data_IF_945811268253
#
_entry.id   IF_945811268253
#
_cell.length_a   1.000
_cell.length_b   1.000
_cell.length_c   1.000
_cell.angle_alpha   90.00
_cell.angle_beta   90.00
_cell.angle_gamma   90.00
#
_symmetry.space_group_name_H-M   'P 1'
#
loop_
_entity.id
_entity.type
_entity.pdbx_description
1 polymer ?
#
# COMPACT_ATOMS: atom_id res chain seq x y z
N UNK A 1 -39.94 1.89 40.69
CA UNK A 1 -39.04 0.79 40.51
C UNK A 1 -38.38 0.85 38.89
N UNK A 2 -37.09 1.49 39.66
CA UNK A 2 -36.21 2.15 38.25
C UNK A 2 -35.33 0.61 38.35
N UNK A 3 -35.73 0.09 37.29
CA UNK A 3 -34.23 -1.00 36.87
C UNK A 3 -32.76 -0.79 36.43
N UNK A 4 -32.10 -0.45 38.12
CA UNK A 4 -30.85 0.23 37.01
C UNK A 4 -29.88 -0.34 35.88
N UNK A 5 -29.90 0.11 34.78
CA UNK A 5 -28.83 0.03 34.06
C UNK A 5 -27.42 -0.66 33.89
N UNK A 6 -27.33 -2.23 34.62
CA UNK A 6 -26.13 -2.68 34.68
C UNK A 6 -24.89 -2.57 33.61
N UNK A 7 -24.11 -1.54 33.61
CA UNK A 7 -23.08 -1.03 32.68
C UNK A 7 -21.88 -2.20 33.20
N UNK A 8 -22.56 -3.31 32.41
CA UNK A 8 -21.81 -4.39 32.02
C UNK A 8 -20.43 -3.44 31.30
N UNK A 9 -19.14 -3.52 32.07
CA UNK A 9 -17.59 -2.83 31.82
C UNK A 9 -17.48 -3.82 30.83
N UNK A 10 -17.30 -3.23 29.52
CA UNK A 10 -16.38 -3.89 28.67
C UNK A 10 -14.96 -4.34 28.79
N UNK A 11 -15.03 -5.32 28.46
CA UNK A 11 -13.26 -6.21 28.52
C UNK A 11 -12.51 -5.44 28.19
N UNK A 12 -11.70 -4.58 28.33
CA UNK A 12 -10.84 -3.74 27.48
C UNK A 12 -9.97 -4.86 26.46
N UNK A 13 -10.09 -5.97 27.05
CA UNK A 13 -8.98 -7.05 26.07
C UNK A 13 -9.73 -8.25 25.77
N UNK A 14 -9.80 -9.03 24.65
CA UNK A 14 -10.17 -9.91 23.88
C UNK A 14 -9.51 -10.93 24.56
N UNK A 15 -9.90 -12.02 25.25
CA UNK A 15 -9.74 -13.56 25.79
C UNK A 15 -9.81 -14.73 25.13
N UNK A 16 -10.44 -14.43 23.84
CA UNK A 16 -10.49 -15.40 23.22
C UNK A 16 -9.14 -15.66 22.20
N UNK A 17 -8.39 -16.75 22.44
CA UNK A 17 -7.18 -17.10 21.57
C UNK A 17 -7.72 -17.22 20.02
N UNK A 18 -8.80 -17.60 19.38
CA UNK A 18 -8.74 -17.19 18.46
C UNK A 18 -8.86 -16.14 17.39
N UNK A 19 -9.37 -15.37 18.13
CA UNK A 19 -9.00 -13.92 17.45
C UNK A 19 -7.33 -13.44 17.62
N UNK A 20 -6.79 -13.78 18.38
CA UNK A 20 -5.36 -13.50 18.05
C UNK A 20 -4.78 -14.41 17.33
N UNK A 21 -5.24 -15.14 17.14
CA UNK A 21 -4.67 -16.69 16.12
C UNK A 21 -4.53 -16.27 14.53
N UNK A 22 -6.44 -15.70 14.74
CA UNK A 22 -6.59 -15.34 13.45
C UNK A 22 -6.25 -13.99 12.98
N UNK A 23 -6.21 -13.14 13.68
CA UNK A 23 -4.80 -11.77 13.44
C UNK A 23 -3.62 -12.05 13.15
N UNK A 24 -2.94 -12.75 13.96
CA UNK A 24 -1.66 -13.28 13.56
C UNK A 24 -1.21 -13.39 12.17
N UNK A 25 -2.69 -14.96 12.08
CA UNK A 25 -2.52 -15.39 10.24
C UNK A 25 -2.20 -14.62 9.35
N UNK A 26 -3.72 -13.66 9.21
CA UNK A 26 -3.97 -12.86 8.71
C UNK A 26 -2.74 -11.46 8.29
N UNK A 27 -2.45 -11.10 9.21
CA UNK A 27 -1.58 -9.72 9.61
C UNK A 27 -0.13 -10.50 8.78
N UNK A 28 0.68 -11.60 9.47
CA UNK A 28 1.56 -12.09 9.03
C UNK A 28 1.78 -12.71 7.75
N UNK A 29 0.92 -13.14 6.80
CA UNK A 29 0.93 -13.80 5.71
C UNK A 29 0.88 -12.60 4.76
N UNK A 30 0.07 -11.23 5.04
CA UNK A 30 0.03 -10.22 4.54
C UNK A 30 1.42 -9.32 4.41
N UNK A 31 2.44 -9.36 5.70
CA UNK A 31 3.27 -8.79 5.96
C UNK A 31 3.96 -9.38 5.37
N UNK A 32 4.13 -10.65 5.17
CA UNK A 32 5.40 -11.73 4.13
C UNK A 32 4.78 -11.22 2.60
N UNK A 33 3.64 -11.40 2.33
CA UNK A 33 3.58 -10.98 0.89
C UNK A 33 3.94 -9.82 0.72
N UNK A 34 3.80 -8.10 1.42
CA UNK A 34 4.51 -7.17 0.88
C UNK A 34 6.08 -7.17 1.35
N UNK A 35 6.27 -7.82 1.66
CA UNK A 35 8.02 -8.02 1.81
C UNK A 35 8.54 -8.64 0.71
N UNK A 36 7.97 -9.64 0.28
CA UNK A 36 7.95 -10.61 -1.02
C UNK A 36 8.00 -9.49 -2.39
N UNK A 37 6.77 -8.64 -2.42
CA UNK A 37 7.04 -7.18 -3.28
C UNK A 37 7.47 -6.39 -3.57
N UNK A 38 8.14 -5.82 -2.20
CA UNK A 38 9.42 -5.12 -1.98
C UNK A 38 10.66 -5.37 -2.26
N UNK A 39 10.79 -6.90 -1.95
CA UNK A 39 11.84 -7.70 -2.42
C UNK A 39 12.03 -7.80 -4.43
N UNK A 40 10.65 -8.28 -5.01
CA UNK A 40 10.83 -7.37 -6.64
C UNK A 40 11.74 -6.72 -7.08
N UNK A 41 11.15 -5.36 -6.05
CA UNK A 41 11.44 -3.96 -6.90
C UNK A 41 13.18 -3.79 -6.32
N UNK A 42 13.00 -4.70 -5.24
CA UNK A 42 14.83 -4.55 -4.63
C UNK A 42 15.63 -5.52 -5.81
N UNK A 43 15.02 -6.11 -6.06
CA UNK A 43 15.89 -7.36 -7.18
C UNK A 43 16.41 -6.62 -8.43
N UNK A 44 15.00 -6.20 -8.98
CA UNK A 44 15.08 -5.46 -9.97
C UNK A 44 16.14 -4.23 -10.13
N UNK A 45 16.31 -3.11 -9.21
CA UNK A 45 16.33 -2.10 -9.18
C UNK A 45 18.29 -2.61 -8.78
N UNK A 46 18.55 -3.45 -8.11
CA UNK A 46 20.23 -4.32 -8.60
C UNK A 46 20.62 -4.57 -9.61
N UNK A 47 19.47 -5.13 -10.16
CA UNK A 47 19.98 -5.93 -11.36
C UNK A 47 20.36 -5.04 -12.70
N UNK A 48 19.37 -3.73 -12.79
CA UNK A 48 19.49 -3.00 -13.65
C UNK A 48 20.53 -2.02 -13.60
N UNK A 49 20.79 -1.31 -11.84
CA UNK A 49 21.90 -1.04 -11.76
C UNK A 49 23.25 -1.23 -11.49
N UNK A 50 23.29 -2.41 -12.21
CA UNK A 50 24.45 -3.22 -12.00
C UNK A 50 24.68 -3.59 -13.83
N UNK A 51 23.67 -3.02 -14.59
CA UNK A 51 23.76 -3.08 -15.51
C UNK A 51 24.49 -1.65 -16.93
N UNK A 52 23.61 -0.43 -16.12
CA UNK A 52 23.43 0.72 -17.02
C UNK A 52 23.13 1.59 -15.65
N UNK A 53 23.88 2.72 -15.55
CA UNK A 53 23.17 3.92 -14.64
C UNK A 53 22.05 4.67 -15.27
N UNK A 54 22.35 5.04 -16.35
CA UNK A 54 21.12 5.59 -17.05
C UNK A 54 20.13 4.59 -17.33
N UNK A 55 19.94 3.42 -17.44
CA UNK A 55 19.14 2.00 -17.13
C UNK A 55 18.03 2.50 -16.30
N UNK A 56 19.19 2.53 -15.05
CA UNK A 56 18.49 3.12 -13.50
C UNK A 56 17.73 4.18 -13.61
N UNK A 57 18.35 4.86 -13.88
CA UNK A 57 17.74 6.06 -13.95
C UNK A 57 16.36 6.45 -14.95
N UNK A 58 16.38 6.07 -15.84
CA UNK A 58 15.24 5.53 -16.78
C UNK A 58 13.92 4.92 -15.82
N UNK A 59 14.64 3.54 -15.86
CA UNK A 59 13.51 2.76 -15.02
C UNK A 59 12.83 3.65 -13.74
N UNK A 60 13.94 4.08 -12.74
CA UNK A 60 13.34 4.67 -11.72
C UNK A 60 12.31 6.23 -12.19
N UNK A 61 12.45 6.82 -13.01
CA UNK A 61 11.84 7.35 -13.74
C UNK A 61 10.14 7.33 -14.11
N UNK A 62 10.15 5.66 -14.52
CA UNK A 62 8.92 5.19 -15.04
C UNK A 62 8.27 4.48 -13.56
N UNK A 63 9.38 4.00 -13.02
CA UNK A 63 8.53 3.52 -11.81
C UNK A 63 7.20 4.53 -11.15
N UNK A 64 8.06 5.78 -11.30
CA UNK A 64 7.07 6.59 -10.22
C UNK A 64 5.64 7.11 -11.12
N UNK A 65 5.57 6.55 -12.83
CA UNK A 65 4.34 6.60 -13.96
C UNK A 65 3.96 5.09 -13.02
N UNK A 66 3.95 3.92 -13.15
CA UNK A 66 3.86 2.88 -12.28
C UNK A 66 3.26 2.70 -11.27
N UNK A 67 3.80 3.64 -10.13
CA UNK A 67 3.57 3.86 -8.81
C UNK A 67 2.02 4.27 -8.67
N UNK A 68 2.32 5.84 -9.59
CA UNK A 68 0.52 6.46 -9.53
C UNK A 68 -0.37 5.56 -10.05
N UNK A 69 -0.32 4.47 -10.94
CA UNK A 69 -1.50 4.10 -11.36
C UNK A 69 -1.64 2.80 -10.49
N UNK A 70 -0.38 1.96 -10.23
CA UNK A 70 -0.64 1.24 -8.87
C UNK A 70 -1.51 1.79 -7.95
N UNK A 71 -1.32 3.05 -7.30
CA UNK A 71 -2.64 3.55 -6.51
C UNK A 71 -3.23 3.47 -6.44
N UNK A 72 -4.09 4.47 -7.70
CA UNK A 72 -5.35 4.30 -8.12
C UNK A 72 -5.71 2.57 -8.06
N UNK A 73 -5.20 2.00 -8.65
CA UNK A 73 -6.19 0.49 -8.40
C UNK A 73 -6.01 0.07 -7.36
N UNK A 74 -4.91 0.25 -6.44
CA UNK A 74 -5.26 -0.19 -4.55
C UNK A 74 -6.33 0.27 -4.65
N UNK A 75 -6.76 1.89 -4.47
CA UNK A 75 -7.78 2.60 -4.42
C UNK A 75 -9.41 1.83 -4.40
N UNK A 76 -9.72 1.30 -5.77
CA UNK A 76 -10.66 0.99 -5.95
C UNK A 76 -10.92 -1.08 -5.45
N UNK A 77 -9.29 -1.25 -5.44
CA UNK A 77 -9.56 -2.83 -4.85
C UNK A 77 -10.16 -2.54 -3.42
N UNK A 78 -9.01 -1.47 -2.39
CA UNK A 78 -9.43 -1.59 -1.03
C UNK A 78 -11.31 -1.36 -0.88
N UNK A 79 -11.47 -0.71 -1.88
CA UNK A 79 -13.18 -0.44 -1.61
C UNK A 79 -13.54 -1.55 -1.55
N UNK A 80 -13.51 -2.31 -3.02
CA UNK A 80 -13.73 -4.19 -2.83
C UNK A 80 -13.89 -4.78 -1.33
N UNK A 81 -12.46 -4.71 -0.59
CA UNK A 81 -12.31 -5.30 0.43
C UNK A 81 -13.65 -4.43 1.82
N UNK A 82 -13.44 -3.56 1.52
CA UNK A 82 -14.42 -2.86 2.51
C UNK A 82 -15.68 -3.48 3.16
N UNK A 83 -16.10 -3.46 1.23
CA UNK A 83 -17.83 -3.71 1.56
C UNK A 83 -17.85 -5.53 1.36
N UNK A 84 -16.84 -5.85 0.74
CA UNK A 84 -16.76 -7.72 0.78
C UNK A 84 -16.75 -7.73 2.34
N UNK A 85 -16.04 -7.38 2.76
CA UNK A 85 -15.49 -8.06 4.28
C UNK A 85 -16.78 -7.93 5.24
N UNK A 86 -17.81 -6.69 5.17
CA UNK A 86 -18.60 -6.95 5.74
C UNK A 86 -20.29 -7.74 5.26
N UNK A 87 -20.03 -7.85 3.81
CA UNK A 87 -21.03 -8.71 3.49
C UNK A 87 -20.39 -10.48 3.93
N UNK A 88 -19.20 -10.28 3.98
CA UNK A 88 -18.50 -11.73 4.64
C UNK A 88 -18.86 -11.90 6.04
N UNK A 89 -19.00 -11.18 6.94
CA UNK A 89 -19.60 -11.27 8.15
C UNK A 89 -21.39 -11.52 8.32
N UNK A 90 -21.64 -10.94 7.44
CA UNK A 90 -23.58 -11.79 7.01
C UNK A 90 -23.35 -13.44 6.36
N UNK A 91 -22.35 -13.79 5.49
CA UNK A 91 -22.75 -14.66 5.13
C UNK A 91 -23.03 -15.15 3.54
N UNK A 92 -23.30 -13.40 2.90
CA UNK A 92 -23.73 -13.63 1.78
C UNK A 92 -22.56 -13.20 1.03
N UNK A 93 -22.77 -14.34 0.48
CA UNK A 93 -21.40 -14.39 -0.81
C UNK A 93 -22.38 -13.70 -2.28
N UNK A 94 -23.32 -13.75 -2.33
CA UNK A 94 -23.76 -13.34 -3.62
C UNK A 94 -23.96 -11.09 -3.95
N UNK A 95 -23.48 -10.18 -2.72
CA UNK A 95 -23.26 -9.26 -3.39
C UNK A 95 -21.81 -9.11 -3.30
N UNK A 96 -20.72 -9.71 -2.74
CA UNK A 96 -19.32 -9.95 -2.72
C UNK A 96 -18.87 -9.87 -4.64
N UNK A 97 -19.48 -11.31 -4.91
CA UNK A 97 -19.48 -11.66 -6.30
C UNK A 97 -19.96 -10.62 -7.57
N UNK A 98 -21.01 -9.87 -7.21
CA UNK A 98 -21.39 -8.96 -7.59
C UNK A 98 -20.50 -7.14 -7.41
N UNK A 99 -19.84 -7.00 -5.93
CA UNK A 99 -19.01 -6.27 -6.03
C UNK A 99 -17.57 -6.32 -6.38
N UNK A 100 -16.92 -7.57 -6.89
CA UNK A 100 -16.03 -8.32 -7.69
C UNK A 100 -15.96 -8.13 -9.14
N UNK A 101 -17.02 -8.09 -9.53
CA UNK A 101 -17.41 -8.38 -11.08
C UNK A 101 -17.10 -6.47 -11.13
N UNK A 102 -18.08 -6.19 -9.89
CA UNK A 102 -17.94 -4.17 -10.67
C UNK A 102 -16.38 -3.66 -10.30
N UNK A 103 -15.72 -4.42 -9.31
CA UNK A 103 -14.12 -3.62 -9.37
C UNK A 103 -13.31 -4.34 -10.49
N UNK A 104 -13.80 -5.38 -10.98
CA UNK A 104 -13.28 -5.84 -12.24
C UNK A 104 -13.36 -4.84 -13.49
N UNK A 105 -14.47 -4.46 -13.51
CA UNK A 105 -14.49 -3.76 -14.85
C UNK A 105 -14.45 -2.41 -14.65
N UNK A 106 -14.38 -1.42 -13.49
CA UNK A 106 -13.61 -0.63 -13.15
C UNK A 106 -12.44 -0.56 -13.35
N UNK A 107 -11.65 -1.49 -12.86
CA UNK A 107 -10.21 -1.57 -13.11
C UNK A 107 -9.40 -1.62 -14.31
N UNK A 108 -10.53 -2.62 -14.90
CA UNK A 108 -10.72 -2.82 -16.28
C UNK A 108 -10.41 -1.42 -17.50
N UNK A 109 -11.24 -0.61 -17.19
CA UNK A 109 -11.53 0.33 -17.48
C UNK A 109 -10.68 1.75 -17.44
N UNK A 110 -10.33 1.43 -16.04
CA UNK A 110 -8.88 2.57 -15.56
C UNK A 110 -7.16 2.11 -16.01
N UNK A 111 -7.32 0.78 -16.21
CA UNK A 111 -6.30 0.05 -16.49
C UNK A 111 -6.00 0.65 -18.16
N UNK A 112 -6.79 0.23 -18.97
CA UNK A 112 -6.80 0.77 -20.10
C UNK A 112 -6.81 2.16 -20.38
N UNK A 113 -7.60 2.72 -19.66
CA UNK A 113 -7.34 4.57 -19.63
C UNK A 113 -5.78 4.83 -19.93
N UNK A 114 -4.80 4.07 -18.53
CA UNK A 114 -3.75 4.66 -18.13
C UNK A 114 -3.02 3.73 -19.27
N UNK A 115 -3.46 2.39 -19.81
CA UNK A 115 -2.49 2.31 -21.31
C UNK A 115 -2.77 3.09 -22.05
N UNK A 116 -3.55 3.61 -22.48
CA UNK A 116 -4.03 4.79 -23.40
C UNK A 116 -3.08 5.94 -23.76
N UNK A 117 -3.79 6.51 -22.07
CA UNK A 117 -2.45 7.52 -21.77
C UNK A 117 -0.78 7.48 -22.27
N UNK A 118 -0.34 6.60 -21.86
CA UNK A 118 0.68 6.28 -21.75
C UNK A 118 1.65 5.64 -23.33
N UNK A 119 0.16 5.19 -24.02
CA UNK A 119 0.85 5.10 -25.30
C UNK A 119 0.72 5.91 -26.29
N UNK A 120 -0.03 6.96 -26.14
CA UNK A 120 -0.19 7.84 -27.00
C UNK A 120 1.32 8.96 -26.93
N UNK A 121 0.99 9.56 -25.54
CA UNK A 121 2.34 10.11 -24.85
C UNK A 121 3.38 9.79 -24.06
N UNK A 122 4.50 8.71 -24.53
CA UNK A 122 4.90 8.13 -23.88
C UNK A 122 6.04 9.00 -23.18
N UNK A 123 6.88 9.53 -24.32
CA UNK A 123 7.53 10.45 -23.71
C UNK A 123 7.73 11.92 -22.97
N UNK A 124 6.28 12.22 -22.98
CA UNK A 124 5.67 13.20 -22.33
C UNK A 124 5.72 12.80 -20.61
N UNK A 125 5.27 11.59 -20.92
CA UNK A 125 5.02 10.83 -19.70
C UNK A 125 5.97 10.77 -18.68
N UNK A 126 7.26 10.38 -19.33
CA UNK A 126 8.61 10.52 -18.82
C UNK A 126 9.13 11.64 -18.35
N UNK A 127 9.34 12.66 -19.31
CA UNK A 127 10.06 13.68 -19.60
C UNK A 127 8.49 14.65 -18.37
N UNK A 128 7.99 14.21 -17.36
CA UNK A 128 7.57 14.96 -16.06
C UNK A 128 8.46 14.48 -14.64
N UNK A 129 9.59 13.30 -15.34
CA UNK A 129 9.92 13.27 -14.01
C UNK A 129 11.47 13.22 -14.29
N UNK A 130 12.12 13.77 -15.51
CA UNK A 130 13.03 13.60 -16.35
C UNK A 130 13.31 14.77 -17.11
N UNK A 131 14.41 15.42 -17.30
CA UNK A 131 14.50 16.47 -18.19
C UNK A 131 15.89 15.44 -19.50
N UNK A 132 16.88 14.76 -19.27
CA UNK A 132 17.63 14.39 -19.92
C UNK A 132 17.20 13.34 -21.38
N UNK A 133 17.72 13.72 -22.12
CA UNK A 133 17.23 13.19 -23.76
C UNK A 133 17.41 11.63 -23.61
N UNK A 134 18.67 11.38 -22.92
CA UNK A 134 19.12 10.16 -23.09
C UNK A 134 17.89 9.40 -21.89
N UNK A 135 18.20 9.61 -21.31
CA UNK A 135 16.87 8.68 -20.05
C UNK A 135 16.08 8.80 -20.34
N UNK A 136 14.96 9.98 -21.26
CA UNK A 136 13.98 10.14 -22.05
C UNK A 136 13.64 8.80 -22.74
N UNK A 137 14.86 8.54 -23.77
CA UNK A 137 14.66 7.23 -24.60
C UNK A 137 14.88 6.15 -24.24
N UNK A 138 15.29 5.78 -23.38
CA UNK A 138 15.55 4.27 -22.48
C UNK A 138 14.37 4.36 -21.73
N UNK A 139 13.48 5.27 -21.15
CA UNK A 139 12.59 5.02 -20.26
C UNK A 139 11.28 4.70 -21.42
N UNK A 140 11.22 5.04 -22.40
CA UNK A 140 10.30 5.14 -23.76
C UNK A 140 10.25 3.96 -23.72
N UNK A 141 11.62 2.97 -24.34
CA UNK A 141 11.50 1.87 -24.68
C UNK A 141 11.43 0.86 -23.43
N UNK A 142 11.55 0.89 -22.36
CA UNK A 142 10.93 0.42 -21.11
C UNK A 142 9.70 0.57 -21.22
N UNK A 143 8.73 1.54 -20.98
CA UNK A 143 7.44 2.04 -20.79
C UNK A 143 7.02 1.34 -22.21
N UNK A 144 7.14 1.31 -23.14
CA UNK A 144 6.45 0.46 -24.21
C UNK A 144 6.31 -0.86 -24.26
N UNK A 145 6.74 -1.50 -22.59
CA UNK A 145 6.56 -2.79 -22.74
C UNK A 145 5.63 -2.96 -21.54
N UNK A 146 6.30 -2.25 -20.13
CA UNK A 146 6.15 -2.35 -19.01
C UNK A 146 4.52 -2.13 -18.83
N UNK A 147 3.44 -1.50 -20.38
CA UNK A 147 2.05 -1.04 -19.85
C UNK A 147 1.29 -1.83 -20.21
N UNK A 148 1.79 -2.99 -20.55
CA UNK A 148 0.82 -4.23 -21.08
C UNK A 148 0.64 -5.14 -19.90
N UNK A 149 1.42 -4.50 -18.59
CA UNK A 149 1.50 -5.23 -17.28
C UNK A 149 -0.15 -4.44 -16.31
N UNK A 150 -0.80 -3.58 -16.93
CA UNK A 150 -1.53 -2.79 -16.07
C UNK A 150 -2.85 -3.37 -15.97
N UNK A 151 -3.57 -4.17 -17.07
CA UNK A 151 -4.69 -4.94 -17.30
C UNK A 151 -3.95 -6.48 -16.32
N UNK A 152 -3.58 -6.67 -16.79
CA UNK A 152 -2.69 -8.09 -15.41
C UNK A 152 -2.93 -7.44 -14.34
N UNK A 153 -2.19 -6.82 -13.91
CA UNK A 153 -1.92 -6.38 -12.23
C UNK A 153 -3.58 -5.86 -11.75
N UNK A 154 -4.04 -5.45 -12.53
CA UNK A 154 -5.67 -4.77 -12.30
C UNK A 154 -6.39 -6.06 -11.50
N UNK A 155 -6.52 -7.12 -13.06
CA UNK A 155 -6.81 -8.35 -12.64
C UNK A 155 -6.90 -9.17 -11.07
N UNK A 156 -5.63 -8.45 -11.16
CA UNK A 156 -5.11 -9.78 -9.76
C UNK A 156 -5.31 -9.03 -9.09
N UNK A 157 -5.16 -7.98 -9.19
CA UNK A 157 -5.29 -7.06 -7.25
C UNK A 157 -6.43 -7.26 -7.06
N UNK A 158 -7.88 -6.85 -7.67
CA UNK A 158 -8.75 -7.04 -6.92
C UNK A 158 -9.61 -8.45 -7.08
N UNK A 159 -9.12 -9.26 -7.83
CA UNK A 159 -9.01 -11.00 -7.78
C UNK A 159 -9.04 -11.05 -6.21
N UNK A 160 -7.22 -10.88 -5.95
CA UNK A 160 -6.36 -11.13 -4.45
C UNK A 160 -7.26 -10.26 -3.14
N UNK A 161 -7.77 -8.86 -3.94
CA UNK A 161 -8.61 -8.32 -2.95
C UNK A 161 -9.85 -9.02 -2.36
N UNK A 162 -10.69 -9.81 -3.62
CA UNK A 162 -12.05 -10.59 -3.24
C UNK A 162 -11.61 -11.73 -2.34
N UNK A 163 -10.43 -12.63 -2.44
CA UNK A 163 -9.67 -13.31 -1.82
C UNK A 163 -9.27 -12.98 -0.34
N UNK A 164 -9.07 -11.84 0.03
CA UNK A 164 -8.64 -11.20 0.88
C UNK A 164 -10.13 -11.31 1.98
N UNK A 165 -11.21 -10.60 1.34
CA UNK A 165 -12.43 -10.14 2.23
C UNK A 165 -12.81 -11.59 2.44
N UNK A 166 -12.48 -12.24 2.31
CA UNK A 166 -12.87 -14.09 2.56
C UNK A 166 -11.98 -14.80 3.24
N UNK A 167 -10.64 -14.22 3.94
CA UNK A 167 -9.79 -15.19 4.92
C UNK A 167 -9.15 -16.02 3.91
N UNK A 168 -8.75 -15.62 2.95
CA UNK A 168 -7.88 -16.44 1.91
C UNK A 168 -6.71 -15.49 1.56
N UNK A 169 -6.05 -15.40 2.34
CA UNK A 169 -4.71 -14.57 2.64
C UNK A 169 -3.33 -15.18 1.59
N UNK A 170 -3.76 -16.75 1.92
CA UNK A 170 -2.23 -17.64 1.46
C UNK A 170 -1.65 -17.34 0.15
N UNK A 171 -3.10 -17.10 -0.25
CA UNK A 171 -2.70 -17.02 -2.16
C UNK A 171 -2.19 -16.46 -2.79
N UNK A 172 -2.33 -15.19 -2.10
CA UNK A 172 -1.43 -13.65 -2.51
C UNK A 172 0.17 -13.85 -2.11
N UNK A 173 0.63 -14.75 -0.93
CA UNK A 173 1.70 -14.73 -0.70
C UNK A 173 2.35 -16.21 -1.63
N UNK A 174 1.93 -17.00 -1.74
CA UNK A 174 1.85 -18.44 -2.31
C UNK A 174 2.51 -17.20 -4.03
N UNK A 175 1.38 -16.52 -5.06
CA UNK A 175 1.41 -16.43 -5.86
C UNK A 175 2.51 -15.11 -6.33
N UNK A 176 2.55 -14.57 -4.90
CA UNK A 176 3.90 -13.54 -4.92
C UNK A 176 5.26 -13.98 -4.96
N UNK A 177 5.58 -14.92 -4.64
CA UNK A 177 6.51 -15.68 -4.70
C UNK A 177 6.95 -15.95 -5.64
N UNK A 178 5.87 -17.09 -6.19
CA UNK A 178 6.30 -17.84 -7.69
C UNK A 178 6.86 -16.42 -8.82
N UNK A 179 5.91 -15.42 -8.16
CA UNK A 179 5.86 -13.93 -9.50
C UNK A 179 7.20 -13.78 -9.05
N UNK A 180 8.46 -13.52 -7.93
CA UNK A 180 9.59 -12.70 -7.44
C UNK A 180 10.47 -14.02 -8.47
N UNK A 181 10.43 -15.06 -7.96
CA UNK A 181 10.95 -16.19 -8.59
C UNK A 181 11.11 -15.99 -10.35
N UNK A 182 9.94 -16.27 -10.62
CA UNK A 182 10.13 -15.80 -12.64
C UNK A 182 10.41 -14.76 -13.14
N UNK A 183 10.07 -13.36 -12.28
CA UNK A 183 10.61 -12.43 -12.36
C UNK A 183 12.19 -12.45 -12.38
N UNK A 184 12.95 -12.57 -11.11
CA UNK A 184 14.49 -12.71 -11.28
C UNK A 184 15.15 -13.57 -11.87
N UNK A 185 14.26 -14.71 -12.88
CA UNK A 185 15.28 -15.67 -13.49
C UNK A 185 14.94 -14.65 -14.93
N UNK A 186 13.95 -14.72 -14.98
CA UNK A 186 13.83 -13.98 -16.64
C UNK A 186 14.85 -12.92 -16.64
N UNK A 187 14.62 -11.80 -15.72
CA UNK A 187 15.60 -10.68 -15.50
C UNK A 187 16.89 -11.22 -15.62
N UNK A 188 17.86 -12.07 -14.73
CA UNK A 188 18.69 -12.37 -15.08
C UNK A 188 19.22 -13.07 -16.71
N UNK A 189 18.21 -13.63 -17.45
CA UNK A 189 18.73 -13.91 -18.38
C UNK A 189 18.63 -13.08 -19.83
N UNK A 190 17.59 -11.94 -20.09
CA UNK A 190 17.44 -11.03 -20.51
C UNK A 190 18.02 -9.85 -20.67
N UNK A 191 18.32 -9.32 -19.27
CA UNK A 191 18.93 -8.35 -18.98
C UNK A 191 20.48 -9.00 -19.67
N UNK A 192 21.26 -9.72 -19.15
CA UNK A 192 22.65 -10.24 -19.22
C UNK A 192 23.10 -10.83 -20.65
N UNK A 193 22.00 -10.95 -21.02
CA UNK A 193 21.84 -11.89 -22.54
C UNK A 193 22.76 -13.24 -22.04
N UNK A 194 21.93 -14.20 -20.41
CA UNK A 194 22.55 -15.66 -20.67
C UNK A 194 21.92 -16.43 -21.23
N UNK A 195 22.41 -17.98 -21.19
CA UNK A 195 21.96 -19.03 -21.83
C UNK A 195 21.35 -19.06 -23.60
N UNK A 196 22.12 -18.19 -24.06
CA UNK A 196 21.96 -17.93 -25.26
C UNK A 196 20.99 -16.99 -25.53
N UNK A 197 20.09 -16.19 -24.72
CA UNK A 197 19.09 -15.44 -25.00
C UNK A 197 19.67 -13.77 -25.47
N UNK A 198 19.18 -13.14 -26.14
CA UNK A 198 19.67 -11.75 -26.37
C UNK A 198 19.92 -10.53 -25.34
N UNK A 199 21.10 -9.99 -25.29
CA UNK A 199 21.25 -9.12 -24.57
C UNK A 199 20.59 -7.60 -24.51
N UNK A 200 19.12 -7.31 -23.82
CA UNK A 200 17.94 -6.90 -23.99
C UNK A 200 17.82 -5.60 -22.96
N UNK A 201 18.82 -5.51 -22.05
CA UNK A 201 19.38 -4.76 -20.85
C UNK A 201 18.04 -4.04 -20.12
N UNK A 202 17.42 -2.65 -20.86
CA UNK A 202 15.96 -2.13 -20.01
C UNK A 202 14.86 -3.05 -20.26
N UNK A 203 14.93 -2.85 -21.51
CA UNK A 203 13.90 -4.36 -22.42
C UNK A 203 13.35 -5.24 -21.73
N UNK A 204 14.75 -6.39 -21.38
CA UNK A 204 14.71 -7.16 -20.65
C UNK A 204 13.91 -7.44 -19.50
N UNK A 205 14.19 -5.99 -18.66
CA UNK A 205 13.27 -6.58 -17.64
C UNK A 205 12.23 -5.77 -17.29
N UNK A 206 11.61 -5.14 -18.45
CA UNK A 206 10.40 -4.79 -18.88
C UNK A 206 9.73 -6.44 -19.42
N UNK A 207 10.30 -7.09 -19.47
CA UNK A 207 9.70 -8.42 -20.27
C UNK A 207 9.48 -9.65 -19.39
N UNK A 208 10.41 -9.07 -18.26
CA UNK A 208 10.44 -9.92 -16.68
C UNK A 208 9.53 -9.66 -16.31
N UNK A 209 9.38 -8.59 -15.82
CA UNK A 209 8.44 -8.10 -14.96
C UNK A 209 6.43 -8.41 -15.95
N UNK A 210 6.67 -8.31 -17.33
CA UNK A 210 5.33 -8.44 -17.91
C UNK A 210 4.87 -10.18 -18.00
N UNK A 211 6.25 -10.81 -17.56
CA UNK A 211 6.30 -12.04 -18.05
C UNK A 211 5.60 -12.88 -16.45
N UNK A 212 6.41 -12.38 -15.43
CA UNK A 212 5.80 -12.37 -13.77
C UNK A 212 4.11 -12.18 -13.93
N UNK A 213 4.10 -10.97 -14.13
CA UNK A 213 2.61 -10.63 -13.84
C UNK A 213 1.80 -10.95 -14.74
N UNK A 214 1.78 -11.67 -15.58
CA UNK A 214 1.10 -12.55 -16.96
C UNK A 214 0.61 -13.77 -15.84
N UNK A 215 2.11 -14.61 -15.58
CA UNK A 215 1.98 -15.50 -15.12
C UNK A 215 0.95 -15.79 -13.78
N UNK A 216 1.24 -14.75 -12.79
CA UNK A 216 0.26 -14.25 -11.55
C UNK A 216 -1.09 -13.79 -11.66
N UNK A 217 -1.48 -13.51 -12.61
CA UNK A 217 -3.04 -13.09 -13.17
C UNK A 217 -3.65 -14.19 -13.47
N UNK A 218 -2.99 -15.74 -13.96
CA UNK A 218 -3.09 -16.75 -14.82
C UNK A 218 -3.09 -17.33 -13.75
N UNK A 219 -2.19 -17.44 -12.19
CA UNK A 219 -2.06 -18.47 -11.63
C UNK A 219 -3.73 -18.36 -11.05
N UNK A 220 -4.08 -16.80 -10.57
CA UNK A 220 -5.12 -16.12 -9.55
C UNK A 220 -6.62 -16.50 -10.50
N UNK A 221 -6.15 -16.16 -11.48
CA UNK A 221 -7.82 -16.24 -11.96
C UNK A 221 -8.35 -18.14 -12.76
N UNK A 222 -6.92 -18.89 -12.68
CA UNK A 222 -7.51 -20.34 -12.35
C UNK A 222 -8.07 -20.58 -10.57
N UNK A 223 -7.37 -20.31 -10.45
CA UNK A 223 -7.31 -20.37 -8.86
C UNK A 223 -9.13 -20.03 -8.32
N UNK A 224 -9.26 -18.72 -8.74
CA UNK A 224 -10.50 -18.30 -8.08
C UNK A 224 -11.79 -18.39 -9.52
N UNK A 225 -11.69 -18.84 -10.19
CA UNK A 225 -12.69 -19.54 -11.31
C UNK A 225 -12.80 -21.03 -11.11
N UNK A 226 -11.67 -21.49 -10.62
CA UNK A 226 -12.01 -23.47 -10.79
C UNK A 226 -11.55 -23.64 -9.39
N UNK A 227 -10.91 -23.32 -8.34
CA UNK A 227 -10.96 -24.09 -6.79
C UNK A 227 -11.40 -23.39 -6.05
N UNK A 228 -11.72 -22.14 -6.18
CA UNK A 228 -12.18 -21.40 -5.08
C UNK A 228 -13.61 -22.00 -4.50
N UNK A 229 -13.69 -22.70 -3.22
CA UNK A 229 -15.02 -22.77 -2.92
C UNK A 229 -15.76 -22.01 -1.99
N UNK A 230 -15.62 -20.63 -1.99
CA UNK A 230 -15.67 -19.98 -0.82
C UNK A 230 -16.98 -19.00 -1.68
N UNK A 231 -16.34 -18.32 -2.49
CA UNK A 231 -16.88 -17.31 -3.33
C UNK A 231 -17.69 -17.86 -4.79
N UNK A 232 -16.90 -18.89 -5.49
CA UNK A 232 -17.76 -19.70 -6.26
C UNK A 232 -17.73 -18.28 -7.36
N UNK A 233 -17.15 -17.74 -7.96
CA UNK A 233 -16.84 -16.69 -8.91
C UNK A 233 -17.20 -17.66 -10.26
N UNK A 234 -18.47 -16.92 -10.93
CA UNK A 234 -18.53 -17.64 -12.14
C UNK A 234 -18.51 -16.79 -13.44
N UNK A 235 -17.61 -16.67 -14.66
CA UNK A 235 -17.29 -15.70 -15.52
C UNK A 235 -18.89 -15.53 -16.40
N UNK A 236 -19.85 -15.93 -16.33
CA UNK A 236 -21.38 -15.56 -16.57
C UNK A 236 -21.91 -14.20 -15.83
N UNK A 237 -21.27 -14.11 -14.33
CA UNK A 237 -21.88 -13.31 -13.38
C UNK A 237 -21.05 -11.66 -14.05
N UNK A 238 -19.81 -11.66 -14.80
CA UNK A 238 -19.27 -10.59 -15.12
C UNK A 238 -20.25 -9.68 -15.67
N UNK A 239 -21.05 -10.01 -16.25
CA UNK A 239 -22.01 -9.05 -17.24
C UNK A 239 -23.38 -7.85 -15.98
N UNK A 240 -23.38 -9.01 -14.88
CA UNK A 240 -24.71 -8.72 -13.78
C UNK A 240 -24.42 -7.09 -13.41
N UNK A 241 -25.11 -6.73 -13.40
CA UNK A 241 -25.10 -4.94 -12.69
C UNK A 241 -26.23 -5.01 -11.54
N UNK A 242 -25.87 -4.28 -10.54
CA UNK A 242 -27.01 -4.15 -9.48
C UNK A 242 -26.87 -2.66 -9.14
N UNK A 243 -27.68 -1.79 -9.42
CA UNK A 243 -27.29 -0.31 -9.54
C UNK A 243 -27.23 0.20 -7.69
N UNK A 244 -27.78 -0.22 -6.86
CA UNK A 244 -27.94 -0.50 -5.81
C UNK A 244 -26.80 -0.50 -5.33
N UNK A 245 -26.39 -1.38 -5.32
CA UNK A 245 -24.56 -2.28 -4.79
C UNK A 245 -23.62 -0.95 -5.60
N UNK A 246 -23.85 -0.54 -6.73
CA UNK A 246 -22.94 -0.06 -7.35
C UNK A 246 -23.18 1.36 -6.77
N UNK A 247 -23.85 1.89 -6.40
CA UNK A 247 -24.42 3.32 -5.82
C UNK A 247 -23.42 3.57 -4.08
N UNK A 248 -23.69 2.57 -3.27
CA UNK A 248 -22.79 2.03 -2.02
C UNK A 248 -21.22 1.83 -2.40
N UNK A 249 -21.07 1.15 -3.29
CA UNK A 249 -19.62 0.74 -3.90
C UNK A 249 -18.42 2.21 -4.26
N UNK A 250 -19.32 3.52 -4.99
CA UNK A 250 -18.91 4.53 -5.46
C UNK A 250 -18.83 5.47 -4.21
N UNK A 251 -19.79 5.31 -2.81
CA UNK A 251 -20.00 6.45 -2.10
C UNK A 251 -18.71 6.35 -1.14
N UNK A 252 -18.39 4.52 -0.87
CA UNK A 252 -17.60 4.31 -0.22
C UNK A 252 -15.95 3.90 -0.71
N UNK A 253 -15.99 3.73 -2.21
CA UNK A 253 -14.49 3.37 -2.67
C UNK A 253 -13.83 5.21 -3.46
N UNK A 254 -14.87 6.04 -3.70
CA UNK A 254 -13.72 7.24 -4.02
C UNK A 254 -13.26 7.70 -3.10
N UNK A 255 -13.90 7.78 -1.61
CA UNK A 255 -12.82 8.70 -0.88
C UNK A 255 -11.63 7.69 -0.67
N UNK A 256 -11.49 6.34 -1.04
CA UNK A 256 -9.90 6.09 -0.92
C UNK A 256 -9.40 5.98 -2.10
N UNK A 257 -9.68 6.36 -2.96
CA UNK A 257 -8.94 6.33 -4.64
C UNK A 257 -8.60 7.62 -4.58
N UNK A 258 -9.25 9.03 -4.28
CA UNK A 258 -8.51 9.94 -3.85
C UNK A 258 -8.06 10.04 -2.90
N UNK A 259 -8.07 9.56 -1.95
CA UNK A 259 -7.01 9.37 -0.70
C UNK A 259 -5.46 8.96 -1.25
N UNK A 260 -5.37 7.73 -1.93
CA UNK A 260 -4.64 7.23 -2.56
C UNK A 260 -3.44 7.87 -4.00
N UNK A 261 -4.34 8.39 -4.26
CA UNK A 261 -4.27 9.37 -5.56
C UNK A 261 -3.28 10.91 -4.85
N UNK A 262 -4.03 10.81 -4.04
CA UNK A 262 -2.98 12.11 -2.91
C UNK A 262 -1.75 11.49 -2.01
N UNK A 263 -1.86 10.51 -1.88
CA UNK A 263 -1.02 9.82 -1.11
C UNK A 263 0.56 9.76 -2.33
N UNK A 264 0.05 9.13 -3.26
CA UNK A 264 0.95 9.33 -4.77
C UNK A 264 1.55 10.89 -5.07
N UNK A 265 0.81 11.97 -5.00
CA UNK A 265 1.30 13.09 -5.44
C UNK A 265 2.19 13.95 -4.22
N UNK A 266 1.70 13.68 -2.66
CA UNK A 266 2.56 13.79 -1.94
C UNK A 266 3.94 13.53 -1.50
N UNK A 267 3.85 11.94 -2.34
CA UNK A 267 5.41 11.65 -2.27
C UNK A 267 6.52 12.08 -3.25
N UNK A 268 5.62 12.37 -4.54
CA UNK A 268 6.56 13.52 -5.41
C UNK A 268 6.46 14.26 -4.97
N UNK A 269 6.15 15.55 -4.23
CA UNK A 269 6.43 16.76 -3.57
C UNK A 269 7.24 16.55 -2.61
N UNK A 270 7.33 15.59 -1.64
CA UNK A 270 8.22 15.26 -0.36
C UNK A 270 9.75 14.59 -1.09
N UNK A 271 9.68 13.97 -2.22
CA UNK A 271 10.96 13.85 -2.84
C UNK A 271 11.59 15.35 -3.77
N UNK A 272 10.76 15.91 -4.21
CA UNK A 272 11.37 17.06 -4.77
C UNK A 272 11.56 18.06 -3.84
N UNK A 273 11.23 18.43 -2.69
CA UNK A 273 11.47 19.09 -1.46
C UNK A 273 13.28 18.65 -1.09
N UNK A 274 13.02 17.64 -0.88
CA UNK A 274 14.29 16.72 -0.49
C UNK A 274 15.52 16.88 -1.64
N UNK A 275 14.92 16.83 -2.87
CA UNK A 275 16.18 17.24 -3.96
C UNK A 275 16.41 18.44 -4.03
N UNK A 276 16.02 19.36 -3.66
CA UNK A 276 16.57 20.68 -3.08
C UNK A 276 17.24 21.10 -2.19
N UNK A 277 17.63 19.96 -1.06
CA UNK A 277 18.54 20.37 -0.04
C UNK A 277 20.64 19.42 -0.35
N UNK A 278 20.69 19.96 0.57
CA UNK A 278 22.02 19.39 0.62
C UNK A 278 22.33 17.68 0.01
N UNK A 279 23.26 17.17 -1.11
CA UNK A 279 23.74 16.29 -1.38
C UNK A 279 23.72 15.18 -0.42
N UNK A 280 24.44 16.11 0.88
CA UNK A 280 24.90 15.08 1.90
C UNK A 280 23.27 14.65 2.53
N UNK A 281 22.33 15.50 2.86
CA UNK A 281 20.77 15.24 3.12
C UNK A 281 20.27 14.24 2.29
N UNK A 282 20.09 14.24 1.05
CA UNK A 282 19.57 13.37 0.27
C UNK A 282 20.54 11.91 0.38
N UNK A 283 21.46 11.54 0.39
CA UNK A 283 22.10 10.78 0.42
C UNK A 283 21.88 9.82 1.99
N UNK A 284 21.93 11.09 2.97
CA UNK A 284 21.19 10.57 4.37
C UNK A 284 19.94 9.91 4.71
N UNK A 285 19.24 10.77 3.64
CA UNK A 285 17.71 10.67 3.99
C UNK A 285 17.40 8.96 2.89
N UNK A 286 18.12 8.65 1.92
CA UNK A 286 18.55 7.30 0.70
C UNK A 286 18.51 6.63 2.12
N UNK A 287 19.72 6.19 2.53
CA UNK A 287 20.05 5.50 3.17
C UNK A 287 18.93 5.23 5.02
N UNK A 288 18.45 5.85 5.08
CA UNK A 288 17.54 5.40 6.60
C UNK A 288 16.27 5.37 6.02
N UNK A 289 15.85 5.95 4.93
CA UNK A 289 14.28 5.55 3.95
C UNK A 289 14.26 3.86 3.72
N UNK A 290 15.53 3.70 3.28
CA UNK A 290 15.45 2.29 2.85
C UNK A 290 14.99 1.18 4.36
N UNK A 291 15.98 1.26 5.20
CA UNK A 291 15.71 1.04 6.28
C UNK A 291 14.17 1.00 6.81
N UNK A 292 13.51 2.25 6.64
CA UNK A 292 11.92 2.95 7.41
C UNK A 292 11.50 1.81 6.55
N UNK A 293 11.67 1.77 5.22
CA UNK A 293 10.66 1.00 4.12
C UNK A 293 10.80 -0.57 4.54
N UNK A 294 11.54 -1.36 4.65
CA UNK A 294 11.47 -2.78 5.15
C UNK A 294 10.48 -2.62 6.41
N UNK A 295 10.71 -2.00 7.31
CA UNK A 295 9.83 -2.17 9.00
C UNK A 295 8.86 -1.52 8.65
N UNK A 296 8.08 -0.74 7.71
CA UNK A 296 6.84 0.31 7.29
C UNK A 296 5.80 -1.30 6.88
N UNK A 297 6.34 -1.51 6.04
CA UNK A 297 5.75 -3.26 5.40
C UNK A 297 4.60 -3.67 6.49
N UNK A 298 5.26 -3.91 7.23
CA UNK A 298 4.60 -4.89 8.61
C UNK A 298 3.59 -3.82 9.09
N UNK A 299 3.20 -2.58 9.15
CA UNK A 299 2.15 -1.82 9.69
C UNK A 299 1.05 -1.90 8.56
N UNK A 300 1.63 -2.04 7.32
CA UNK A 300 0.67 -1.70 5.80
C UNK A 300 0.03 -3.60 6.10
N UNK A 301 0.78 -4.18 6.57
CA UNK A 301 0.17 -5.92 6.57
C UNK A 301 -0.82 -5.91 7.82
N UNK A 302 -0.56 -5.26 8.84
CA UNK A 302 -1.25 -5.17 10.25
C UNK A 302 -2.97 -4.07 9.99
N UNK A 303 -2.68 -2.86 8.81
CA UNK A 303 -3.78 -2.43 8.58
C UNK A 303 -4.99 -3.07 7.48
N UNK A 304 -4.53 -3.72 6.74
CA UNK A 304 -5.26 -4.32 6.04
C UNK A 304 -6.23 -5.24 6.79
N UNK A 305 -4.99 -6.23 7.75
CA UNK A 305 -5.92 -7.35 8.49
C UNK A 305 -6.78 -6.55 9.54
N UNK A 306 -6.66 -5.89 10.10
CA UNK A 306 -7.43 -4.71 10.64
C UNK A 306 -8.95 -4.63 10.06
N UNK A 307 -8.70 -3.82 8.77
CA UNK A 307 -9.94 -3.56 7.82
C UNK A 307 -10.85 -4.91 7.22
N UNK A 308 -10.27 -6.20 7.44
CA UNK A 308 -10.85 -7.09 6.99
C UNK A 308 -11.59 -7.70 8.45
N UNK A 309 -10.92 -7.86 9.42
CA UNK A 309 -11.65 -8.10 10.70
C UNK A 309 -12.55 -7.34 10.99
N UNK A 310 -12.15 -5.98 11.45
CA UNK A 310 -13.47 -4.97 11.78
C UNK A 310 -14.74 -5.13 10.54
N UNK A 311 -14.23 -5.32 9.55
CA UNK A 311 -15.19 -5.15 8.39
C UNK A 311 -16.53 -6.37 8.88
N UNK A 312 -15.65 -7.22 9.12
CA UNK A 312 -16.31 -8.82 9.37
C UNK A 312 -17.22 -8.89 10.63
N UNK A 313 -16.84 -8.09 11.87
CA UNK A 313 -17.66 -7.70 12.70
C UNK A 313 -18.11 -6.82 12.77
N UNK A 314 -18.27 -6.55 12.34
CA UNK A 314 -19.07 -5.18 11.59
C UNK A 314 -20.88 -6.07 11.31
N UNK A 315 -20.44 -6.82 9.80
CA UNK A 315 -21.19 -7.75 9.25
C UNK A 315 -21.75 -9.08 9.96
N UNK A 316 -20.97 -9.60 11.40
CA UNK A 316 -21.50 -10.16 12.31
C UNK A 316 -22.73 -9.92 13.05
N UNK A 317 -23.28 -8.31 13.48
CA UNK A 317 -23.74 -8.08 14.35
C UNK A 317 -23.06 -7.19 15.23
N UNK A 318 -21.74 -7.14 15.30
CA UNK A 318 -20.19 -6.39 15.98
C UNK A 318 -20.61 -6.57 17.85
N UNK A 319 -21.57 -7.89 17.85
CA UNK A 319 -21.24 -7.89 19.60
C UNK A 319 -19.70 -7.55 20.40
N UNK A 320 -18.90 -7.85 19.67
CA UNK A 320 -17.34 -7.92 20.80
C UNK A 320 -16.70 -6.64 19.70
N UNK A 321 -17.09 -6.09 18.89
CA UNK A 321 -16.30 -4.88 17.95
C UNK A 321 -15.56 -4.01 19.26
N UNK A 322 -16.24 -3.60 19.97
CA UNK A 322 -15.22 -2.53 21.15
C UNK A 322 -14.05 -3.51 21.87
N UNK A 323 -14.45 -3.94 22.20
CA UNK A 323 -13.08 -5.26 22.59
C UNK A 323 -11.95 -5.31 21.73
N UNK A 324 -12.63 -5.79 20.70
CA UNK A 324 -11.49 -6.16 19.55
C UNK A 324 -10.57 -4.49 18.82
N UNK A 325 -11.73 -3.81 19.06
CA UNK A 325 -10.77 -2.42 18.55
C UNK A 325 -10.05 -2.20 19.54
N UNK A 326 -10.12 -2.43 20.79
CA UNK A 326 -9.29 -1.66 21.82
C UNK A 326 -8.29 -2.77 22.09
N UNK A 327 -7.94 -4.07 21.51
CA UNK A 327 -7.06 -4.92 21.09
C UNK A 327 -6.32 -4.88 20.00
N UNK A 328 -6.66 -3.92 19.40
CA UNK A 328 -6.35 -3.81 18.28
C UNK A 328 -5.11 -2.95 18.67
N UNK A 329 -5.59 -2.12 18.70
CA UNK A 329 -5.28 -0.52 19.48
C UNK A 329 -3.85 -0.51 19.93
N UNK A 330 -3.90 -1.87 20.89
CA UNK A 330 -2.99 -1.96 21.78
C UNK A 330 -2.11 -2.79 21.29
N UNK A 331 -2.16 -3.74 20.00
CA UNK A 331 -0.91 -4.37 19.28
C UNK A 331 -0.46 -3.81 17.98
N UNK A 332 -1.10 -2.52 18.34
CA UNK A 332 -0.50 -1.42 17.25
C UNK A 332 0.47 -0.54 17.85
N UNK A 333 -0.01 -0.36 18.89
CA UNK A 333 1.22 0.81 19.39
C UNK A 333 2.30 -0.59 19.97
N UNK A 334 1.99 -1.52 20.80
CA UNK A 334 3.31 -2.44 21.01
C UNK A 334 4.55 -2.94 19.72
N UNK A 335 3.25 -3.11 18.60
CA UNK A 335 3.43 -3.27 17.05
C UNK A 335 4.68 -2.44 16.94
N UNK A 336 4.24 -0.79 17.31
CA UNK A 336 5.26 0.48 16.75
C UNK A 336 6.04 0.52 17.77
N UNK A 337 6.17 0.46 19.21
CA UNK A 337 7.37 0.25 19.79
C UNK A 337 8.53 -0.79 19.49
N UNK A 338 7.60 -1.97 19.31
CA UNK A 338 9.08 -3.06 18.94
C UNK A 338 9.55 -2.88 17.66
N UNK A 339 9.32 -1.84 16.41
CA UNK A 339 9.42 -2.07 15.08
C UNK A 339 10.73 -0.32 15.52
N UNK A 340 9.65 0.75 15.93
CA UNK A 340 10.96 1.75 16.43
C UNK A 340 11.93 1.50 16.82
N UNK A 341 12.04 0.69 18.12
CA UNK A 341 13.13 0.55 18.74
C UNK A 341 14.17 -0.75 18.13
N UNK A 342 13.76 -1.33 17.31
CA UNK A 342 14.19 -2.63 16.22
C UNK A 342 14.98 -1.15 15.52
N UNK A 343 14.18 -0.05 14.80
CA UNK A 343 15.19 0.80 14.02
C UNK A 343 15.80 1.36 14.62
N UNK A 344 15.82 2.22 15.87
CA UNK A 344 16.78 2.75 16.51
C UNK A 344 18.03 2.41 16.83
N UNK A 345 17.75 0.52 17.06
CA UNK A 345 19.38 -0.45 17.45
C UNK A 345 19.75 -0.16 16.22
N UNK A 346 19.32 -0.67 15.08
CA UNK A 346 19.47 -1.20 13.92
C UNK A 346 20.28 0.08 12.68
N UNK A 347 19.70 1.20 13.17
CA UNK A 347 20.79 2.55 12.81
C UNK A 347 22.40 2.42 12.61
N UNK A 348 23.01 2.07 14.30
CA UNK A 348 24.52 1.35 14.86
C UNK A 348 25.35 0.81 13.73
N UNK A 349 24.67 -0.81 13.24
CA UNK A 349 25.23 -1.58 12.46
C UNK A 349 24.81 -1.01 11.03
N UNK A 350 24.26 -0.10 10.90
CA UNK A 350 23.94 0.29 9.06
C UNK A 350 24.95 1.26 8.61
N UNK A 351 25.05 2.38 9.90
CA UNK A 351 26.15 3.17 9.32
C UNK A 351 27.50 2.99 9.53
N UNK A 352 27.90 1.81 10.15
CA UNK A 352 29.10 1.08 9.95
C UNK A 352 29.63 0.55 8.53
N UNK A 353 28.53 0.54 8.53
CA UNK A 353 28.63 -0.59 6.70
C UNK A 353 28.74 0.48 5.51
N UNK A 354 28.00 1.59 6.06
CA UNK A 354 28.12 2.87 4.75
C UNK A 354 29.82 3.30 4.86
N UNK A 355 30.31 3.81 3.70
CA UNK A 355 31.06 4.40 3.65
C UNK A 355 30.91 6.12 2.83
N UNK A 356 30.43 6.93 4.03
CA UNK A 356 29.89 8.56 3.76
C UNK A 356 30.59 8.97 4.81
N UNK A 357 30.44 10.43 4.57
CA UNK A 357 31.20 11.74 5.06
C UNK A 357 30.43 11.71 6.34
N UNK A 358 31.56 12.68 7.43
CA UNK A 358 30.51 13.01 8.80
C UNK A 358 29.40 13.65 8.96
N UNK A 359 29.10 14.72 8.14
CA UNK A 359 28.39 15.09 7.87
C UNK A 359 26.86 14.64 7.25
N UNK A 360 27.41 13.39 6.47
CA UNK A 360 26.31 12.55 5.84
C UNK A 360 25.59 11.99 7.19
N UNK A 361 26.93 11.41 7.72
CA UNK A 361 26.43 10.04 9.27
C UNK A 361 25.72 10.75 9.72
N UNK A 362 26.26 12.13 10.62
CA UNK A 362 25.39 12.63 11.05
C UNK A 362 23.71 13.15 10.76
N UNK A 363 23.89 13.55 9.92
CA UNK A 363 22.22 13.71 9.23
C UNK A 363 21.12 12.23 9.22
N UNK A 364 22.36 10.80 8.56
CA UNK A 364 21.41 9.70 9.05
C UNK A 364 21.31 9.10 9.79
N UNK A 365 22.05 9.34 10.81
CA UNK A 365 21.88 9.20 12.50
C UNK A 365 20.67 10.02 12.94
N UNK A 366 20.72 11.15 12.51
CA UNK A 366 18.97 12.19 12.84
C UNK A 366 17.94 11.80 12.38
N UNK A 367 17.88 11.47 11.25
CA UNK A 367 16.80 10.61 10.37
C UNK A 367 16.44 9.71 10.75
N UNK A 368 17.34 8.51 11.08
CA UNK A 368 16.51 7.46 11.73
C UNK A 368 16.44 7.50 12.81
N UNK A 369 16.53 8.28 14.34
CA UNK A 369 15.82 8.58 15.29
C UNK A 369 14.56 9.22 15.02
N UNK A 370 14.46 10.30 13.96
CA UNK A 370 13.42 10.84 13.98
C UNK A 370 12.23 9.53 13.03
N UNK A 371 12.73 8.77 11.93
CA UNK A 371 12.25 7.46 11.87
C UNK A 371 11.89 6.90 12.20
N UNK A 372 12.22 6.29 13.58
CA UNK A 372 12.18 5.81 15.02
C UNK A 372 10.49 5.62 15.59
N UNK A 373 10.99 7.21 15.45
CA UNK A 373 9.49 8.14 16.35
C UNK A 373 7.81 7.85 15.31
N UNK A 374 8.83 8.21 14.30
CA UNK A 374 7.48 7.88 13.02
C UNK A 374 7.30 6.81 13.23
N UNK A 375 7.70 5.95 13.05
CA UNK A 375 7.67 4.52 12.84
C UNK A 375 6.41 3.98 13.89
N UNK A 376 6.89 4.45 15.08
CA UNK A 376 6.14 3.76 16.39
C UNK A 376 4.34 4.55 16.47
N UNK A 377 4.36 5.87 15.80
CA UNK A 377 3.10 6.59 15.86
C UNK A 377 2.31 5.97 14.25
N UNK A 378 3.19 5.88 13.16
CA UNK A 378 2.64 5.56 12.26
C UNK A 378 1.99 3.74 12.28
N UNK A 379 2.82 3.16 13.07
CA UNK A 379 2.17 1.77 13.09
C UNK A 379 0.97 1.81 14.16
N UNK A 380 1.03 2.92 14.50
CA UNK A 380 -0.43 2.84 15.72
C UNK A 380 -1.44 3.98 14.42
N UNK A 381 -1.42 5.02 13.72
CA UNK A 381 -2.03 5.60 12.85
C UNK A 381 -2.76 5.23 11.61
N UNK A 382 -1.97 4.89 11.00
CA UNK A 382 -2.05 3.84 9.75
C UNK A 382 -3.19 2.37 9.98
N UNK A 383 -2.85 1.68 10.59
CA UNK A 383 -3.86 0.83 10.46
C UNK A 383 -5.05 1.27 11.37
N UNK A 384 -5.58 2.13 12.30
CA UNK A 384 -6.22 2.80 12.95
C UNK A 384 -7.31 3.68 12.39
N UNK A 385 -6.49 4.63 11.42
CA UNK A 385 -6.91 5.15 10.44
C UNK A 385 -7.62 4.15 8.97
N UNK A 386 -6.83 3.79 8.32
CA UNK A 386 -6.97 3.16 7.07
C UNK A 386 -7.21 1.68 7.14
N UNK A 387 -7.06 1.20 8.54
CA UNK A 387 -7.33 -0.58 8.70
C UNK A 387 -9.11 0.25 9.76
N UNK A 388 -9.10 0.09 10.75
CA UNK A 388 -10.31 -0.04 11.59
C UNK A 388 -11.42 0.95 11.14
N UNK A 389 -11.01 2.28 11.08
CA UNK A 389 -12.04 3.20 10.34
C UNK A 389 -12.26 3.20 8.96
N UNK A 390 -12.39 2.74 8.20
CA UNK A 390 -12.18 2.52 6.79
C UNK A 390 -12.81 1.08 6.86
N UNK A 391 -12.06 -0.17 7.89
CA UNK A 391 -13.20 -0.83 7.51
C UNK A 391 -14.08 -0.94 8.38
N UNK A 392 -14.92 -0.06 8.86
CA UNK A 392 -16.03 0.31 9.86
C UNK A 392 -16.62 1.39 8.82
N UNK A 393 -16.44 2.01 7.84
CA UNK A 393 -17.05 2.47 6.61
C UNK A 393 -16.63 3.98 6.62
N UNK A 394 -16.03 4.36 7.38
CA UNK A 394 -16.07 6.04 7.86
C UNK A 394 -14.42 6.20 6.61
N UNK A 395 -14.63 5.89 5.56
CA UNK A 395 -13.74 6.66 5.09
C UNK A 395 -14.08 7.99 4.35
N UNK A 396 -14.98 8.94 4.45
CA UNK A 396 -14.71 10.20 4.49
C UNK A 396 -14.36 10.77 5.29
N UNK A 397 -13.96 11.20 7.01
CA UNK A 397 -12.82 11.16 7.59
C UNK A 397 -11.31 10.44 7.25
N UNK A 398 -11.37 9.68 6.75
CA UNK A 398 -9.62 9.22 6.67
C UNK A 398 -9.48 9.80 5.33
N UNK A 399 -10.20 10.25 4.93
CA UNK A 399 -9.93 10.87 3.81
C UNK A 399 -9.30 12.72 3.74
N UNK A 400 -10.63 12.97 4.80
CA UNK A 400 -10.65 14.36 5.41
C UNK A 400 -9.15 14.88 6.19
N UNK A 401 -9.26 13.95 7.31
CA UNK A 401 -8.36 13.80 7.98
C UNK A 401 -6.79 14.23 7.22
N UNK A 402 -6.49 13.50 5.98
CA UNK A 402 -4.96 13.00 5.38
C UNK A 402 -5.33 14.43 4.17
N UNK A 403 -6.51 14.93 4.16
CA UNK A 403 -6.47 16.58 3.24
C UNK A 403 -6.11 17.48 4.25
N UNK A 404 -6.41 17.65 5.61
CA UNK A 404 -5.98 18.35 6.40
C UNK A 404 -4.55 18.44 6.70
N UNK A 405 -4.19 17.10 6.84
CA UNK A 405 -2.70 16.95 7.56
C UNK A 405 -1.36 17.20 6.24
N UNK A 406 -2.13 17.13 4.72
CA UNK A 406 -1.02 17.04 3.82
C UNK A 406 -0.61 18.15 3.48
N UNK A 407 -2.01 18.88 2.56
CA UNK A 407 -2.48 20.01 2.04
C UNK A 407 -2.45 21.41 2.94
N UNK A 408 -3.03 21.44 4.02
CA UNK A 408 -3.03 22.72 5.24
C UNK A 408 -1.84 22.50 6.20
N UNK A 409 -0.98 21.11 6.50
CA UNK A 409 -0.09 21.16 7.12
C UNK A 409 1.34 20.98 7.16
N UNK A 410 1.15 19.84 6.35
CA UNK A 410 2.54 19.10 6.23
C UNK A 410 3.17 19.64 5.17
N UNK A 411 2.67 20.11 4.01
CA UNK A 411 3.42 20.65 2.45
C UNK A 411 4.07 22.21 2.53
N UNK A 412 2.69 22.74 3.24
CA UNK A 412 3.08 24.12 3.29
C UNK A 412 4.27 24.73 4.23
N UNK A 413 4.23 23.73 5.52
CA UNK A 413 5.28 24.32 6.29
C UNK A 413 6.41 23.28 6.30
N UNK A 414 6.63 22.67 5.52
CA UNK A 414 7.72 21.62 4.94
C UNK A 414 8.63 22.73 3.76
N UNK A 415 7.44 23.32 3.01
CA UNK A 415 7.79 24.08 2.04
C UNK A 415 8.81 25.83 2.22
N UNK A 416 7.80 26.10 3.56
CA UNK A 416 8.52 27.39 4.26
C UNK A 416 9.71 26.86 4.74
N UNK A 417 9.86 25.90 5.22
CA UNK A 417 11.17 25.55 6.49
C UNK A 417 12.43 25.56 5.51
N UNK A 418 12.39 24.69 4.24
CA UNK A 418 12.71 24.46 3.21
C UNK A 418 13.24 25.69 2.03
N UNK A 419 12.67 26.64 1.72
CA UNK A 419 13.14 27.20 0.45
C UNK A 419 12.61 28.79 1.14
N UNK A 420 12.14 28.96 2.20
CA UNK A 420 11.86 30.29 3.20
C UNK A 420 12.78 30.83 3.92
N UNK A 421 12.30 29.80 4.69
CA UNK A 421 13.32 29.74 6.36
C UNK A 421 15.06 29.49 6.23
N UNK A 422 15.11 28.46 5.00
CA UNK A 422 16.51 27.74 5.46
C UNK A 422 16.51 26.95 6.48
N UNK A 423 15.85 26.19 6.73
CA UNK A 423 15.96 25.65 7.49
C UNK A 423 16.60 24.24 7.60
N UNK A 424 17.49 23.88 8.60
CA UNK A 424 18.60 22.94 8.70
C UNK A 424 17.30 21.12 7.88
N UNK A 425 18.41 20.23 7.26
CA UNK A 425 17.49 19.49 6.66
C UNK A 425 17.05 18.50 7.87
N UNK A 426 17.12 18.14 8.85
CA UNK A 426 16.73 17.44 10.06
C UNK A 426 15.44 18.32 10.66
N UNK A 427 14.89 19.49 10.17
CA UNK A 427 13.32 20.31 10.89
C UNK A 427 12.52 19.77 9.52
N UNK A 428 13.30 19.99 7.73
CA UNK A 428 12.40 19.63 7.20
C UNK A 428 12.25 18.20 7.37
N UNK A 429 12.77 17.16 7.03
CA UNK A 429 12.17 16.18 7.10
C UNK A 429 11.61 15.63 8.56
N UNK A 430 12.01 16.51 9.73
CA UNK A 430 10.50 16.42 10.95
C UNK A 430 9.19 16.96 10.70
N UNK A 431 9.23 17.99 9.67
CA UNK A 431 8.21 18.64 9.17
C UNK A 431 7.37 17.70 8.32
N UNK A 432 8.03 16.79 7.29
CA UNK A 432 7.72 16.31 6.52
C UNK A 432 6.72 14.99 6.81
N UNK A 433 7.18 14.59 8.22
CA UNK A 433 6.90 13.39 8.73
C UNK A 433 6.09 13.84 9.93
N UNK A 434 5.53 14.76 10.16
CA UNK A 434 4.86 15.48 11.39
C UNK A 434 3.26 14.88 11.34
N UNK A 435 2.80 14.76 9.97
CA UNK A 435 1.80 13.67 10.19
C UNK A 435 1.13 12.92 11.14
N UNK A 436 2.32 11.50 10.72
CA UNK A 436 2.33 10.57 11.60
C UNK A 436 1.96 10.91 13.06
N UNK A 437 2.20 11.83 13.56
CA UNK A 437 2.52 11.79 14.74
C UNK A 437 1.15 12.68 15.33
N UNK A 438 0.92 13.96 14.71
CA UNK A 438 -0.43 14.23 15.16
C UNK A 438 -2.05 14.09 14.72
N UNK A 439 -1.92 13.12 13.75
CA UNK A 439 -2.70 12.21 13.45
C UNK A 439 -3.26 11.33 14.60
N UNK A 440 -2.21 10.63 15.15
CA UNK A 440 -2.91 10.09 16.08
C UNK A 440 -3.79 10.25 17.36
N UNK A 441 -3.53 11.33 17.34
CA UNK A 441 -5.17 12.25 18.25
C UNK A 441 -6.27 11.94 17.69
N UNK A 442 -6.60 12.65 16.42
CA UNK A 442 -8.12 12.48 16.16
C UNK A 442 -8.27 11.12 15.71
N UNK A 443 -7.85 10.25 15.48
CA UNK A 443 -7.91 8.83 14.95
C UNK A 443 -7.90 8.14 15.72
N UNK A 444 -7.59 8.23 17.38
CA UNK A 444 -7.69 7.79 18.77
C UNK A 444 -9.45 8.67 18.78
N UNK A 445 -9.38 9.22 19.34
CA UNK A 445 -10.67 10.06 19.39
C UNK A 445 -11.72 9.85 18.60
N UNK A 446 -11.66 9.53 17.31
CA UNK A 446 -12.67 9.03 16.67
C UNK A 446 -13.06 7.89 16.33
N UNK A 447 -12.05 6.54 17.15
CA UNK A 447 -12.46 5.54 17.19
C UNK A 447 -12.43 5.44 18.52
N UNK A 448 -12.73 6.02 19.64
CA UNK A 448 -13.32 5.81 20.79
C UNK A 448 -14.39 6.28 21.30
N UNK A 449 -15.17 6.81 20.25
CA UNK A 449 -16.16 7.64 20.22
C UNK A 449 -17.59 6.34 19.74
N UNK A 450 -16.97 5.91 18.70
CA UNK A 450 -17.77 4.55 17.85
C UNK A 450 -18.89 5.20 16.96
N UNK A 451 -18.47 6.55 16.59
CA UNK A 451 -19.11 7.30 15.85
C UNK A 451 -19.36 6.57 14.03
N UNK A 452 -17.82 5.94 14.06
CA UNK A 452 -17.11 5.46 12.62
C UNK A 452 -18.21 3.90 11.91
N UNK A 453 -19.01 3.47 12.89
CA UNK A 453 -19.17 2.01 12.75
C UNK A 453 -20.82 2.55 11.67
N UNK A 454 -20.57 2.41 10.49
CA UNK A 454 -21.71 2.01 9.83
C UNK A 454 -21.91 0.93 8.85
N UNK A 455 -22.82 0.40 9.24
CA UNK A 455 -23.28 -1.23 7.99
C UNK A 455 -23.54 -0.35 6.75
N UNK A 456 -22.53 -1.25 6.27
CA UNK A 456 -22.53 -0.72 4.63
C UNK A 456 -23.34 -1.93 3.53
N UNK A 457 -23.79 -3.07 4.39
CA UNK A 457 -24.65 -4.36 3.84
C UNK A 457 -26.06 -3.62 3.85
N UNK A 458 -26.75 -4.14 3.04
CA UNK A 458 -28.24 -4.11 3.01
C UNK A 458 -28.76 -4.96 3.82
N UNK A 459 -30.30 -5.00 4.07
CA UNK A 459 -30.79 -5.53 4.58
C UNK A 459 -31.08 -6.65 2.96
N UNK A 460 -31.00 -8.57 2.79
CA UNK A 460 -31.50 -9.09 2.03
C UNK A 460 -32.96 -9.05 1.53
#
# INVERSE_FOLDING_TARGET
MSRGAEKTRVPLLMRDRSFYHTFLILAGTLILEQAVVLSVNLADNLMIGSYNETALAAVAAVNQIVFVVQQVIYGVTNGVIVLSSQYWGKQQTAPIRRLVCLGLRLEAALSMLFFAVVSLWPAQCVGLFVTDAAIIAEGVRYLRVIRFTFPFFAVTTVLLGAMRSVETVSLALKVSVVSLVTNCVINYILIFGRFGAPELGVVGAAIGTLAARTLECGIVCVYVFCRDRKLQLRAAELGRSDPALRGDYFRTSVPIVLQAAMWGVLNAIQTAILGHMTASAVAAYSISSTAFLLLKVTSVGACTAASIMVGKQIGSGGKQLRTMVYTMQLLFVGLGAALGIVLFFLRIPLLRVYRISDETRYLANAFFLIQSVVLLTMSYQMPTNAGILRGGGDTRFALVLDLISFWAIVIPLSYLAAFRWHASPIVVVMLLNSDQVFKCIPAFLRVTHFRWVHSLTREA
#
